data_IF_434327736647
#
_entry.id   IF_434327736647
#
_cell.length_a   1.000
_cell.length_b   1.000
_cell.length_c   1.000
_cell.angle_alpha   90.00
_cell.angle_beta   90.00
_cell.angle_gamma   90.00
#
_symmetry.space_group_name_H-M   'P 1'
#
loop_
_entity.id
_entity.type
_entity.pdbx_description
1 polymer ?
#
# COMPACT_ATOMS: atom_id res chain seq x y z
N UNK A 1 -4.81 -10.21 -15.48
CA UNK A 1 -6.35 -10.60 -16.35
C UNK A 1 -7.61 -10.57 -15.13
N UNK A 2 -8.73 -10.02 -14.73
CA UNK A 2 -9.30 -9.98 -13.96
C UNK A 2 -10.82 -10.99 -15.13
N UNK A 3 -10.37 -12.43 -14.25
CA UNK A 3 -11.33 -13.07 -14.48
C UNK A 3 -10.75 -13.73 -16.15
N UNK A 4 -11.94 -14.14 -17.10
CA UNK A 4 -11.07 -14.03 -18.74
C UNK A 4 -11.08 -12.77 -19.30
N UNK A 5 -10.77 -11.52 -18.87
CA UNK A 5 -10.92 -10.50 -19.23
C UNK A 5 -9.58 -10.01 -19.67
N UNK A 6 -9.45 -9.63 -20.51
CA UNK A 6 -7.45 -9.27 -20.55
C UNK A 6 -7.95 -7.10 -20.33
N UNK A 7 -7.21 -6.15 -19.33
CA UNK A 7 -7.29 -5.50 -19.33
C UNK A 7 -5.91 -4.68 -19.36
N UNK A 8 -5.38 -3.43 -19.66
CA UNK A 8 -4.28 -2.83 -19.24
C UNK A 8 -4.13 -2.37 -17.85
N UNK A 9 -3.41 -2.00 -17.45
CA UNK A 9 -2.85 -1.70 -15.96
C UNK A 9 -3.18 -0.12 -16.07
N UNK A 10 -2.97 0.61 -17.12
CA UNK A 10 -3.40 2.26 -16.89
C UNK A 10 -5.22 1.66 -16.68
N UNK A 11 -5.91 1.06 -17.58
CA UNK A 11 -7.35 0.97 -17.34
C UNK A 11 -7.83 0.43 -16.31
N UNK A 12 -6.93 -0.71 -16.16
CA UNK A 12 -7.73 -1.09 -14.94
C UNK A 12 -7.19 0.25 -13.21
N UNK A 13 -6.22 0.72 -13.31
CA UNK A 13 -5.99 1.86 -12.22
C UNK A 13 -6.80 2.99 -12.67
N UNK A 14 -7.02 3.41 -14.05
CA UNK A 14 -8.26 4.76 -14.15
C UNK A 14 -9.16 3.96 -13.88
N UNK A 15 -10.10 3.00 -13.69
CA UNK A 15 -11.13 2.46 -13.22
C UNK A 15 -11.26 2.67 -11.79
N UNK A 16 -10.28 2.07 -11.33
CA UNK A 16 -10.12 2.36 -9.48
C UNK A 16 -10.47 3.58 -9.49
N UNK A 17 -9.65 4.65 -9.93
CA UNK A 17 -9.86 6.17 -9.26
C UNK A 17 -11.05 6.80 -9.56
N UNK A 18 -11.67 6.36 -10.79
CA UNK A 18 -13.04 6.82 -11.00
C UNK A 18 -14.16 6.13 -9.61
N UNK A 19 -13.84 4.66 -9.54
CA UNK A 19 -14.75 4.56 -8.72
C UNK A 19 -14.33 5.19 -7.22
N UNK A 20 -13.08 5.50 -6.88
CA UNK A 20 -12.69 6.26 -5.93
C UNK A 20 -13.42 7.74 -5.86
N UNK A 21 -13.51 8.05 -6.46
CA UNK A 21 -14.09 9.91 -7.41
C UNK A 21 -15.85 9.34 -6.71
N UNK A 22 -16.11 8.55 -7.24
CA UNK A 22 -17.90 8.02 -7.27
C UNK A 22 -18.02 8.27 -5.36
N UNK A 23 -16.83 7.11 -4.50
CA UNK A 23 -17.33 6.94 -3.32
C UNK A 23 -17.01 8.35 -2.62
N UNK A 24 -15.78 8.80 -3.02
CA UNK A 24 -15.86 10.45 -2.32
C UNK A 24 -17.23 11.53 -2.47
N UNK A 25 -17.58 11.79 -3.56
CA UNK A 25 -18.32 12.32 -4.00
C UNK A 25 -19.84 11.67 -3.25
N UNK A 26 -20.11 10.54 -2.75
CA UNK A 26 -20.99 10.00 -2.66
C UNK A 26 -21.17 9.71 -1.01
N UNK A 27 -20.06 9.67 0.29
CA UNK A 27 -19.86 8.88 1.34
C UNK A 27 -18.89 9.85 1.54
N UNK A 28 -18.38 11.06 1.55
CA UNK A 28 -17.38 11.47 2.83
C UNK A 28 -17.90 13.08 2.50
N UNK A 29 -17.19 13.69 3.48
CA UNK A 29 -17.25 15.30 3.33
C UNK A 29 -17.46 15.87 2.02
N UNK A 30 -16.43 15.83 1.14
CA UNK A 30 -17.03 16.55 -0.19
C UNK A 30 -18.38 16.14 -1.19
N UNK A 31 -18.91 15.38 -0.60
CA UNK A 31 -19.90 14.89 -1.11
C UNK A 31 -21.37 16.09 -1.65
N UNK A 32 -21.24 17.39 -0.58
CA UNK A 32 -21.86 18.42 -0.96
C UNK A 32 -21.13 19.29 -1.81
N UNK A 33 -20.25 19.19 -2.34
CA UNK A 33 -19.30 19.87 -3.66
C UNK A 33 -20.38 19.69 -4.85
N UNK A 34 -20.45 20.83 -5.61
CA UNK A 34 -20.44 20.67 -6.90
C UNK A 34 -20.08 19.27 -7.96
N UNK A 35 -21.09 18.77 -8.68
CA UNK A 35 -20.48 17.73 -9.73
C UNK A 35 -19.71 18.73 -10.41
N UNK A 36 -19.42 20.06 -10.90
CA UNK A 36 -18.82 20.51 -11.70
C UNK A 36 -17.44 20.97 -11.54
N UNK A 37 -17.47 20.68 -10.00
CA UNK A 37 -16.15 21.10 -9.13
C UNK A 37 -15.18 19.85 -9.70
N UNK A 38 -13.99 20.16 -9.95
CA UNK A 38 -12.85 18.86 -10.29
C UNK A 38 -12.38 18.95 -8.89
N UNK A 39 -11.84 17.70 -8.60
CA UNK A 39 -11.45 17.30 -7.47
C UNK A 39 -9.64 17.22 -7.82
N UNK A 40 -8.72 18.15 -6.62
CA UNK A 40 -7.88 18.20 -6.88
C UNK A 40 -6.86 16.80 -5.93
N UNK A 41 -5.40 16.94 -6.28
CA UNK A 41 -4.86 15.88 -5.91
C UNK A 41 -3.20 15.95 -5.53
N UNK A 42 -2.55 16.10 -4.77
CA UNK A 42 -1.20 15.46 -4.50
C UNK A 42 -0.78 14.04 -4.37
N UNK A 43 -0.33 13.66 -5.45
CA UNK A 43 -0.44 12.28 -5.55
C UNK A 43 1.13 11.74 -5.02
N UNK A 44 1.06 10.67 -3.59
CA UNK A 44 2.24 10.09 -3.59
C UNK A 44 2.80 8.82 -4.58
N UNK A 45 4.57 8.87 -4.83
CA UNK A 45 4.81 7.83 -4.89
C UNK A 45 6.14 8.03 -4.71
N UNK A 46 6.31 6.71 -4.96
CA UNK A 46 7.52 6.02 -4.21
C UNK A 46 8.50 6.49 -4.80
N UNK A 47 9.41 6.58 -3.42
CA UNK A 47 10.47 7.23 -4.48
C UNK A 47 11.82 6.84 -5.03
N UNK A 48 11.63 5.15 -5.28
CA UNK A 48 12.19 4.27 -6.52
C UNK A 48 11.09 4.20 -7.67
N UNK A 49 10.27 4.58 -7.92
CA UNK A 49 9.29 4.95 -8.94
C UNK A 49 10.13 5.45 -10.32
N UNK A 50 10.21 4.47 -11.23
CA UNK A 50 11.09 4.47 -12.50
C UNK A 50 9.69 5.62 -13.65
N UNK A 51 10.28 6.30 -14.47
CA UNK A 51 9.32 7.20 -15.39
C UNK A 51 8.46 6.53 -15.64
N UNK A 52 8.24 5.62 -16.27
CA UNK A 52 7.04 4.82 -16.56
C UNK A 52 6.22 4.40 -15.85
N UNK A 53 6.05 4.18 -14.54
CA UNK A 53 4.89 4.61 -13.18
C UNK A 53 4.66 5.68 -13.32
N UNK A 54 5.55 6.63 -12.62
CA UNK A 54 5.15 8.27 -12.59
C UNK A 54 3.86 8.24 -13.81
N UNK A 55 4.56 8.36 -14.68
CA UNK A 55 3.49 8.53 -16.00
C UNK A 55 2.27 7.49 -16.34
N UNK A 56 2.62 6.20 -16.01
CA UNK A 56 0.74 5.45 -15.82
C UNK A 56 0.62 6.17 -14.57
N UNK A 57 0.68 6.22 -13.33
CA UNK A 57 -0.02 7.23 -12.25
C UNK A 57 -0.64 8.24 -12.23
N UNK A 58 -0.04 9.29 -13.13
CA UNK A 58 -0.61 10.46 -13.26
C UNK A 58 -1.31 10.55 -14.67
N UNK A 59 -1.29 9.92 -15.65
CA UNK A 59 -2.35 9.52 -16.74
C UNK A 59 -3.23 8.71 -15.76
N UNK A 60 -3.26 7.89 -15.17
CA UNK A 60 -4.71 7.50 -14.63
C UNK A 60 -5.26 8.04 -13.87
N UNK A 61 -4.57 9.10 -12.95
CA UNK A 61 -5.36 10.06 -12.26
C UNK A 61 -6.36 10.90 -13.42
N UNK A 62 -5.76 11.66 -14.10
CA UNK A 62 -6.08 12.74 -15.16
C UNK A 62 -7.38 11.48 -16.05
N UNK A 63 -7.12 10.64 -16.62
CA UNK A 63 -8.09 9.78 -17.26
C UNK A 63 -9.54 9.49 -16.40
N UNK A 64 -9.27 9.77 -15.08
CA UNK A 64 -9.92 9.51 -13.72
C UNK A 64 -10.69 10.41 -13.19
N UNK A 65 -10.57 11.57 -14.54
CA UNK A 65 -10.82 13.11 -13.41
C UNK A 65 -10.12 13.54 -12.86
N UNK A 66 -9.44 13.73 -12.04
CA UNK A 66 -8.61 14.56 -11.55
C UNK A 66 -7.51 15.56 -11.96
N UNK A 67 -8.12 16.94 -11.19
CA UNK A 67 -6.53 17.70 -10.97
C UNK A 67 -5.39 17.31 -10.34
N UNK A 68 -3.97 16.74 -10.75
CA UNK A 68 -2.91 16.49 -10.31
C UNK A 68 -1.92 17.84 -10.08
N UNK A 69 -2.22 18.40 -9.00
CA UNK A 69 -1.38 19.29 -8.90
C UNK A 69 0.21 19.04 -8.76
N UNK A 70 0.16 18.12 -7.86
CA UNK A 70 1.87 17.44 -7.73
C UNK A 70 1.93 16.44 -7.64
N UNK A 71 2.91 15.50 -7.91
CA UNK A 71 3.59 14.17 -7.42
C UNK A 71 4.80 14.86 -6.59
N UNK A 72 4.26 14.09 -5.25
CA UNK A 72 5.34 13.75 -4.29
C UNK A 72 5.95 12.52 -4.00
N UNK A 73 7.23 12.60 -3.33
CA UNK A 73 7.69 10.92 -2.55
C UNK A 73 7.45 10.87 -1.51
N UNK A 74 6.68 9.63 -1.12
CA UNK A 74 6.17 9.27 -0.50
C UNK A 74 6.52 8.75 1.03
N UNK A 75 8.13 8.92 1.02
CA UNK A 75 8.90 9.60 2.25
C UNK A 75 9.21 10.99 2.44
N UNK A 76 9.04 11.35 1.67
CA UNK A 76 9.39 13.24 1.71
C UNK A 76 7.52 13.73 2.39
N UNK A 77 6.73 12.77 2.02
CA UNK A 77 4.99 13.31 2.61
C UNK A 77 5.24 12.99 3.88
N UNK A 78 5.14 11.71 4.28
CA UNK A 78 5.67 10.93 5.36
C UNK A 78 6.41 11.75 6.27
N UNK A 79 7.44 12.04 6.30
CA UNK A 79 8.21 12.90 6.81
C UNK A 79 7.74 14.20 7.24
N UNK A 80 6.96 14.94 6.26
CA UNK A 80 5.92 16.03 6.40
C UNK A 80 4.94 16.22 7.31
N UNK A 81 4.49 15.19 7.50
CA UNK A 81 3.19 14.19 8.15
C UNK A 81 3.59 14.74 9.72
N UNK A 82 4.88 14.25 9.94
CA UNK A 82 5.69 13.24 11.22
C UNK A 82 6.05 15.26 11.38
N UNK A 83 6.82 15.65 11.22
CA UNK A 83 6.91 16.86 11.46
C UNK A 83 6.27 17.97 11.91
N UNK A 84 4.64 17.88 11.06
CA UNK A 84 3.38 18.61 11.35
C UNK A 84 2.85 18.24 12.51
N UNK A 85 3.06 16.73 12.66
CA UNK A 85 2.14 16.41 13.73
C UNK A 85 3.12 16.42 14.96
N UNK A 86 4.17 16.82 15.05
CA UNK A 86 5.29 16.25 16.33
C UNK A 86 5.87 17.75 16.04
N UNK A 87 5.73 19.04 16.00
CA UNK A 87 6.17 20.08 16.09
C UNK A 87 7.43 20.18 17.15
N UNK A 88 8.68 20.83 16.96
CA UNK A 88 9.41 20.48 17.86
C UNK A 88 10.71 19.27 17.72
N UNK A 89 10.00 18.34 16.82
CA UNK A 89 10.79 16.88 17.28
C UNK A 89 11.82 17.38 16.02
N UNK A 90 11.90 18.00 15.29
CA UNK A 90 12.94 18.38 14.38
C UNK A 90 13.32 19.79 14.98
N UNK A 91 14.74 20.23 14.84
CA UNK A 91 15.56 21.19 15.52
C UNK A 91 16.93 20.96 14.57
N UNK A 92 17.83 21.66 15.30
CA UNK A 92 19.38 22.31 14.81
C UNK A 92 20.38 21.08 15.51
N UNK A 93 19.36 19.79 15.59
CA UNK A 93 20.28 18.61 16.35
C UNK A 93 19.51 17.70 16.10
N UNK A 94 18.52 18.27 15.83
CA UNK A 94 17.71 16.53 14.50
C UNK A 94 17.29 17.23 13.40
N UNK A 95 18.05 16.63 12.14
CA UNK A 95 17.34 16.81 11.08
C UNK A 95 17.65 16.63 9.74
N UNK A 96 17.32 14.92 10.22
CA UNK A 96 16.99 14.11 9.61
C UNK A 96 15.95 12.59 10.15
N UNK A 97 15.13 12.28 9.37
CA UNK A 97 14.06 11.44 9.33
C UNK A 97 14.23 10.29 9.20
N UNK A 98 13.96 8.96 9.72
CA UNK A 98 14.46 7.92 9.11
C UNK A 98 12.61 7.53 8.84
N UNK A 99 12.35 7.08 7.36
CA UNK A 99 11.22 6.65 6.89
C UNK A 99 11.02 5.05 6.52
N UNK A 100 11.00 4.10 7.00
CA UNK A 100 10.60 3.08 7.30
C UNK A 100 9.31 2.45 6.73
N UNK A 101 9.02 2.17 5.75
CA UNK A 101 7.53 1.67 4.83
C UNK A 101 7.82 0.52 4.51
N UNK A 102 7.25 -0.58 5.04
CA UNK A 102 6.93 -1.64 4.84
C UNK A 102 5.32 -1.83 4.62
N UNK A 103 4.90 -2.11 3.27
CA UNK A 103 4.19 -1.88 2.53
C UNK A 103 3.61 -3.73 1.82
N UNK A 104 2.23 -3.73 1.07
CA UNK A 104 2.10 -5.18 0.72
C UNK A 104 2.61 -5.63 0.13
N UNK A 105 3.55 -5.45 -1.13
CA UNK A 105 4.64 -5.83 -1.95
C UNK A 105 6.29 -5.41 -1.78
N UNK A 106 5.82 -4.34 -1.17
CA UNK A 106 7.54 -3.67 -1.42
C UNK A 106 7.67 -3.26 0.13
N UNK A 107 9.42 -3.17 0.51
CA UNK A 107 9.53 -2.48 1.62
C UNK A 107 10.93 -0.83 1.02
N UNK A 108 10.62 -0.30 1.65
CA UNK A 108 11.10 0.99 1.29
C UNK A 108 11.82 1.70 3.14
N UNK A 109 13.20 2.24 2.60
CA UNK A 109 13.94 2.87 3.76
C UNK A 109 14.21 3.88 3.24
N UNK A 110 14.24 5.15 3.39
CA UNK A 110 14.32 6.36 3.50
C UNK A 110 15.13 7.04 4.31
N UNK A 111 15.67 7.81 3.93
CA UNK A 111 16.27 9.12 4.96
C UNK A 111 16.16 10.43 4.61
N UNK A 112 15.05 11.27 5.23
CA UNK A 112 15.08 13.05 4.94
C UNK A 112 15.32 13.32 5.63
N UNK A 113 16.10 14.56 5.23
CA UNK A 113 16.35 15.87 5.95
C UNK A 113 15.15 16.95 6.00
N UNK A 114 15.03 17.49 6.86
CA UNK A 114 13.64 17.98 7.19
C UNK A 114 14.26 19.38 7.72
N UNK A 115 14.57 20.67 7.67
CA UNK A 115 15.18 22.29 7.48
C UNK A 115 13.53 22.94 7.52
N UNK A 116 12.89 23.15 8.37
CA UNK A 116 11.91 24.04 8.24
C UNK A 116 10.58 23.74 7.51
N UNK A 117 9.68 23.71 6.30
CA UNK A 117 9.06 23.39 5.50
C UNK A 117 9.21 22.52 4.35
N UNK A 118 11.13 22.54 4.20
CA UNK A 118 11.80 21.49 3.64
C UNK A 118 11.83 20.25 3.64
N UNK A 119 11.27 19.02 3.09
CA UNK A 119 12.08 17.65 3.06
C UNK A 119 12.42 16.74 2.26
N UNK A 120 13.29 16.48 2.28
CA UNK A 120 14.43 16.15 0.86
C UNK A 120 14.70 15.05 1.14
N UNK A 121 14.15 13.75 -0.03
CA UNK A 121 14.60 12.19 0.44
C UNK A 121 16.43 12.42 0.17
N UNK A 122 17.47 12.34 1.08
CA UNK A 122 19.16 12.37 0.90
C UNK A 122 19.25 10.70 0.66
N UNK A 123 18.78 9.67 0.56
CA UNK A 123 18.84 8.56 0.12
C UNK A 123 17.84 7.67 0.62
N UNK A 124 17.24 6.47 -0.46
CA UNK A 124 16.90 5.41 0.00
C UNK A 124 17.13 4.09 -0.43
N UNK A 125 16.42 3.18 0.00
CA UNK A 125 17.00 1.85 -0.53
C UNK A 125 15.88 0.73 -0.12
N UNK A 126 15.42 0.11 -1.44
CA UNK A 126 13.86 -0.21 -1.36
C UNK A 126 13.99 -2.22 -2.01
N UNK A 127 13.54 -2.92 -1.61
CA UNK A 127 12.96 -3.98 -2.07
C UNK A 127 12.03 -4.30 -2.47
N UNK A 128 11.50 -4.24 -3.99
CA UNK A 128 10.17 -4.51 -4.60
C UNK A 128 9.82 -5.93 -4.65
N UNK A 129 10.08 -7.09 -3.45
CA UNK A 129 9.61 -7.93 -3.71
C UNK A 129 9.72 -8.52 -2.22
N UNK A 130 9.32 -7.51 -1.13
CA UNK A 130 9.24 -8.38 0.01
C UNK A 130 7.95 -7.17 0.79
N UNK A 131 7.56 -7.94 1.43
CA UNK A 131 6.31 -6.73 1.87
C UNK A 131 4.82 -8.02 2.57
N UNK A 132 4.04 -7.35 2.70
CA UNK A 132 2.93 -7.97 3.72
C UNK A 132 2.49 -9.22 2.89
N UNK A 133 2.09 -9.32 2.02
CA UNK A 133 1.45 -10.19 0.59
C UNK A 133 2.80 -11.58 1.04
N UNK A 134 4.19 -11.71 0.45
CA UNK A 134 4.78 -12.50 1.25
C UNK A 134 4.83 -13.42 2.55
N UNK A 135 4.72 -12.16 3.23
CA UNK A 135 3.72 -12.77 4.79
C UNK A 135 3.03 -13.98 4.62
N UNK A 136 2.08 -13.43 3.69
CA UNK A 136 0.99 -14.27 4.19
C UNK A 136 1.09 -15.57 3.48
N UNK A 137 1.81 -15.60 2.00
CA UNK A 137 2.11 -16.82 1.39
C UNK A 137 3.56 -17.76 2.70
N UNK A 138 4.56 -17.23 3.28
CA UNK A 138 5.24 -17.50 4.09
C UNK A 138 3.95 -18.11 5.55
N UNK A 139 3.38 -17.73 6.07
CA UNK A 139 2.14 -18.60 7.11
C UNK A 139 1.29 -18.95 6.26
N UNK A 140 0.73 -18.50 5.26
CA UNK A 140 -0.33 -20.22 4.66
C UNK A 140 0.59 -21.57 4.43
N UNK A 141 1.98 -21.36 3.85
CA UNK A 141 2.83 -22.69 3.30
C UNK A 141 3.19 -23.16 5.02
N UNK A 142 3.07 -22.13 6.22
CA UNK A 142 3.16 -22.93 7.08
C UNK A 142 2.48 -23.83 7.79
N UNK A 143 1.22 -22.81 7.80
CA UNK A 143 -0.37 -23.82 7.87
C UNK A 143 -0.25 -24.93 7.18
N UNK A 144 0.03 -25.08 5.81
CA UNK A 144 -0.42 -26.10 5.04
C UNK A 144 0.64 -27.29 5.71
N UNK A 145 1.91 -27.06 5.78
CA UNK A 145 2.86 -28.04 5.80
C UNK A 145 2.33 -28.47 7.77
N UNK A 146 1.80 -28.09 8.55
CA UNK A 146 1.26 -28.12 9.87
C UNK A 146 -0.24 -28.90 9.90
N UNK A 147 -0.91 -28.64 8.58
CA UNK A 147 -2.23 -29.52 8.27
C UNK A 147 -1.27 -31.20 7.42
N UNK A 148 -0.24 -31.09 7.34
CA UNK A 148 0.24 -32.29 6.43
C UNK A 148 -0.19 -32.28 5.21
N UNK A 149 0.09 -31.18 4.61
CA UNK A 149 -0.20 -30.84 2.99
C UNK A 149 0.68 -29.82 2.29
N UNK A 150 0.45 -29.22 1.16
CA UNK A 150 1.19 -27.95 0.40
C UNK A 150 0.83 -27.55 -0.80
N UNK A 151 0.99 -26.52 -0.86
CA UNK A 151 0.28 -25.48 -2.46
C UNK A 151 -0.40 -26.66 -2.90
N UNK A 152 0.76 -27.51 -3.40
CA UNK A 152 0.47 -28.26 -5.15
C UNK A 152 -1.15 -29.23 -4.83
N UNK A 153 -0.91 -29.76 -3.85
CA UNK A 153 -2.52 -30.32 -3.04
C UNK A 153 -3.55 -30.09 -2.74
N UNK A 154 -2.99 -28.89 -2.78
CA UNK A 154 -4.63 -27.96 -2.29
C UNK A 154 -5.37 -27.70 -3.34
N UNK A 155 -4.73 -27.39 -4.37
CA UNK A 155 -5.23 -27.04 -5.68
C UNK A 155 -5.23 -25.43 -5.56
N UNK A 156 -5.54 -24.64 -6.76
CA UNK A 156 -5.37 -23.00 -7.01
C UNK A 156 -6.29 -22.38 -5.75
N UNK A 157 -7.56 -22.72 -5.73
CA UNK A 157 -8.61 -22.15 -5.32
C UNK A 157 -8.45 -22.63 -3.85
N UNK A 158 -8.15 -23.43 -3.18
CA UNK A 158 -7.85 -23.79 -1.84
C UNK A 158 -6.86 -23.02 -1.40
N UNK A 159 -5.64 -23.04 -1.92
CA UNK A 159 -4.30 -22.12 -1.89
C UNK A 159 -4.76 -20.98 -1.62
N UNK A 160 -5.62 -20.14 -2.95
CA UNK A 160 -5.52 -18.54 -2.48
C UNK A 160 -6.42 -18.25 -1.61
N UNK A 161 -7.45 -18.81 -1.06
CA UNK A 161 -8.29 -19.13 0.05
C UNK A 161 -7.86 -19.23 1.81
N UNK A 162 -6.52 -19.96 1.44
CA UNK A 162 -5.28 -19.97 2.82
C UNK A 162 -4.50 -19.22 2.60
N UNK A 163 -3.97 -18.23 1.68
CA UNK A 163 -3.43 -16.88 1.55
C UNK A 163 -4.23 -15.81 2.42
N UNK A 164 -5.43 -16.00 1.63
CA UNK A 164 -6.67 -14.90 1.83
C UNK A 164 -6.64 -14.87 3.69
N UNK A 165 -7.12 -16.29 4.48
CA UNK A 165 -7.19 -16.38 5.58
C UNK A 165 -6.05 -16.25 6.83
N UNK A 166 -4.79 -16.62 6.22
CA UNK A 166 -3.32 -16.11 6.67
C UNK A 166 -3.42 -14.74 7.06
N UNK A 167 -3.94 -14.08 5.46
CA UNK A 167 -3.34 -12.45 5.71
C UNK A 167 -4.71 -11.76 6.71
N UNK A 168 -5.70 -12.34 7.19
CA UNK A 168 -6.70 -12.05 7.89
C UNK A 168 -6.01 -12.13 9.46
N UNK A 169 -5.57 -13.17 9.53
CA UNK A 169 -5.03 -13.93 10.87
C UNK A 169 -3.94 -13.04 11.32
N UNK A 170 -2.83 -12.57 9.95
CA UNK A 170 -1.89 -12.06 10.17
C UNK A 170 -1.92 -10.21 10.69
N UNK A 171 -2.84 -9.90 10.15
CA UNK A 171 -4.10 -8.47 10.69
C UNK A 171 -4.47 -8.10 11.85
N UNK A 172 -5.12 -9.23 12.49
CA UNK A 172 -4.97 -9.43 13.59
C UNK A 172 -4.28 -9.25 14.80
N UNK A 173 -3.09 -10.33 13.85
CA UNK A 173 -1.88 -10.00 15.17
C UNK A 173 -1.73 -8.73 15.98
N UNK A 174 -1.57 -9.39 17.72
CA UNK A 174 -0.96 -7.66 18.42
C UNK A 174 -0.15 -8.45 19.46
N UNK A 175 1.09 -7.88 20.18
CA UNK A 175 1.89 -8.06 20.89
C UNK A 175 1.53 -9.16 21.83
N UNK A 176 0.37 -9.15 22.39
CA UNK A 176 -0.23 -10.16 23.49
C UNK A 176 -0.69 -11.66 22.01
N UNK A 177 -1.34 -11.48 21.39
CA UNK A 177 -1.46 -12.91 20.45
C UNK A 177 0.16 -14.25 20.31
N UNK A 178 -0.48 -15.16 21.11
CA UNK A 178 0.42 -16.11 21.43
C UNK A 178 0.07 -17.50 20.31
N UNK A 179 -1.16 -17.20 20.14
CA UNK A 179 -1.76 -18.60 18.70
C UNK A 179 -2.68 -17.33 17.66
N UNK A 180 -2.44 -17.77 16.68
CA UNK A 180 -3.66 -18.04 15.35
C UNK A 180 -3.89 -19.29 15.24
N UNK A 181 -5.28 -19.33 14.52
CA UNK A 181 -6.24 -20.79 13.96
C UNK A 181 -6.84 -20.05 12.83
N UNK A 182 -6.30 -20.80 11.70
CA UNK A 182 -6.72 -20.83 10.42
C UNK A 182 -7.01 -22.07 10.04
N UNK A 183 -8.21 -22.09 9.17
CA UNK A 183 -8.90 -23.60 8.52
C UNK A 183 -8.30 -23.64 7.31
N UNK A 184 -7.27 -24.95 7.34
CA UNK A 184 -6.67 -25.88 5.88
C UNK A 184 -7.80 -26.63 6.27
N UNK A 185 -8.15 -26.84 4.79
CA UNK A 185 -9.14 -28.15 4.14
C UNK A 185 -10.33 -28.18 5.28
N UNK A 186 -10.61 -27.30 5.76
CA UNK A 186 -11.81 -27.28 6.76
C UNK A 186 -11.76 -27.47 7.93
N UNK A 187 -10.35 -28.37 8.29
CA UNK A 187 -9.49 -27.71 9.19
C UNK A 187 -8.89 -27.21 10.51
N UNK A 188 -9.11 -26.80 11.37
CA UNK A 188 -8.28 -25.94 12.05
C UNK A 188 -7.00 -26.42 12.28
N UNK A 189 -5.96 -25.15 12.15
CA UNK A 189 -4.72 -25.17 12.36
C UNK A 189 -3.90 -24.60 13.12
N UNK A 190 -3.00 -24.47 14.37
CA UNK A 190 -2.56 -23.49 14.90
C UNK A 190 -0.78 -23.18 15.24
#
# INVERSE_FOLDING_TARGET
RLGNHSISVLDALTGFLAYVVRQLRTNSSIASLPDSETLEALVGIPAHAWSAQRFLTLEAFRRAGWDVLAMVNEPSAAGFEYTHRHAGTVNSKRTAILVYDLGGGTFDASIVSATGTLHEVMGSRGLNMIGGDDFDVVLATRLAAAAGTDSGKLGDEAWERLIEDSRDAKETLSPSTKFITVPVDGKPVT
#
